data_IF_822349541716
#
_entry.id   IF_822349541716
#
_cell.length_a   1.000
_cell.length_b   1.000
_cell.length_c   1.000
_cell.angle_alpha   90.00
_cell.angle_beta   90.00
_cell.angle_gamma   90.00
#
_symmetry.space_group_name_H-M   'P 1'
#
loop_
_entity.id
_entity.type
_entity.pdbx_description
1 polymer ?
#
# COMPACT_ATOMS: atom_id res chain seq x y z
N UNK A 1 20.95 5.08 -5.79
CA UNK A 1 20.29 5.93 -5.01
C UNK A 1 19.42 4.45 -3.71
N UNK A 2 19.65 4.91 -2.65
CA UNK A 2 19.60 3.79 -1.84
C UNK A 2 17.64 3.68 -1.17
N UNK A 3 17.02 2.56 -1.21
CA UNK A 3 15.40 2.47 -0.98
C UNK A 3 15.58 2.75 0.68
N UNK A 4 14.71 3.61 1.18
CA UNK A 4 14.45 4.11 2.65
C UNK A 4 14.04 2.84 3.34
N UNK A 5 12.98 2.05 2.58
CA UNK A 5 12.40 0.97 2.83
C UNK A 5 12.77 -0.32 2.07
N UNK A 6 12.93 -1.51 1.98
CA UNK A 6 12.93 -2.62 1.14
C UNK A 6 11.93 -2.59 0.73
N UNK A 7 11.50 -3.08 -0.61
CA UNK A 7 10.16 -4.07 -1.21
C UNK A 7 10.09 -5.39 -0.54
N UNK A 8 8.96 -5.64 -0.13
CA UNK A 8 8.45 -6.84 0.04
C UNK A 8 7.88 -7.22 -1.00
N UNK A 9 8.38 -7.37 -1.92
CA UNK A 9 7.62 -7.99 -3.45
C UNK A 9 8.36 -9.62 -3.07
N UNK A 10 7.44 -10.71 -4.31
CA UNK A 10 8.10 -11.85 -4.65
C UNK A 10 6.95 -12.25 -5.49
N UNK A 11 6.88 -13.40 -6.52
CA UNK A 11 6.07 -13.53 -7.41
C UNK A 11 4.86 -14.07 -6.66
N UNK A 12 3.45 -14.14 -7.33
CA UNK A 12 2.06 -14.79 -6.84
C UNK A 12 1.81 -14.27 -5.53
N UNK A 13 1.85 -12.82 -5.39
CA UNK A 13 1.14 -12.23 -4.89
C UNK A 13 -0.54 -12.21 -4.83
N UNK A 14 -1.60 -11.55 -4.06
CA UNK A 14 -2.57 -11.72 -3.63
C UNK A 14 -2.81 -10.30 -4.37
N UNK A 15 -2.58 -9.14 -3.08
CA UNK A 15 -2.20 -8.04 -2.89
C UNK A 15 -1.11 -7.51 -2.37
N UNK A 16 -0.80 -6.31 -3.27
CA UNK A 16 0.59 -5.40 -2.78
C UNK A 16 -0.32 -4.07 -2.62
N UNK A 17 -0.01 -3.66 -1.24
CA UNK A 17 0.34 -2.40 -0.46
C UNK A 17 0.50 -1.42 -0.79
N UNK A 18 0.46 -0.45 -1.60
CA UNK A 18 1.63 0.67 -2.16
C UNK A 18 1.01 2.20 -1.38
N UNK A 19 2.41 2.62 -0.69
CA UNK A 19 2.07 4.28 -0.36
C UNK A 19 2.16 5.06 -1.52
N UNK A 20 2.57 6.55 -0.62
CA UNK A 20 3.40 7.45 -1.12
C UNK A 20 4.93 7.19 -0.83
N UNK A 21 5.45 7.16 0.54
CA UNK A 21 6.44 7.36 0.96
C UNK A 21 6.70 6.74 2.34
N UNK A 22 7.66 6.03 2.74
CA UNK A 22 7.56 5.92 4.55
C UNK A 22 7.84 7.66 5.01
N UNK A 23 7.05 7.06 6.41
CA UNK A 23 7.04 8.08 7.07
C UNK A 23 8.67 8.60 7.35
N UNK A 24 8.67 9.88 8.68
CA UNK A 24 10.47 9.94 8.88
C UNK A 24 9.91 8.77 9.99
N UNK A 25 9.24 8.31 10.81
CA UNK A 25 9.34 7.45 12.14
C UNK A 25 9.54 6.27 11.43
N UNK A 26 8.46 5.48 10.06
CA UNK A 26 9.27 4.12 9.61
C UNK A 26 10.34 4.42 8.84
N UNK A 27 11.05 5.41 8.61
CA UNK A 27 12.61 5.38 8.08
C UNK A 27 13.12 5.31 9.21
N UNK A 28 12.91 5.66 10.07
CA UNK A 28 14.18 5.82 11.39
C UNK A 28 13.89 4.19 12.01
N UNK A 29 12.70 3.60 12.04
CA UNK A 29 12.63 2.29 12.69
C UNK A 29 12.77 0.84 11.47
N UNK A 30 12.83 1.49 10.91
CA UNK A 30 12.71 0.23 9.09
C UNK A 30 12.16 -0.72 9.54
N UNK A 31 10.99 0.31 9.30
CA UNK A 31 9.53 -0.35 9.51
C UNK A 31 8.51 0.28 8.57
N UNK A 32 7.39 -0.59 7.91
CA UNK A 32 6.67 -0.30 7.31
C UNK A 32 5.56 0.40 8.01
N UNK A 33 4.70 1.24 8.01
CA UNK A 33 3.30 2.00 8.93
C UNK A 33 4.32 2.25 10.67
N UNK A 34 5.17 2.47 11.10
CA UNK A 34 5.68 2.35 11.91
C UNK A 34 5.23 2.75 13.11
N UNK A 35 4.41 4.43 12.60
CA UNK A 35 3.18 5.26 13.51
C UNK A 35 2.40 4.86 14.04
N UNK A 36 2.91 4.83 15.86
CA UNK A 36 1.60 4.61 16.42
C UNK A 36 0.28 4.96 16.30
N UNK A 37 0.08 6.14 15.35
CA UNK A 37 -1.02 6.55 14.93
C UNK A 37 -1.71 6.03 13.53
N UNK A 38 -0.37 5.17 12.89
CA UNK A 38 -1.20 4.73 11.78
C UNK A 38 -1.97 3.50 12.17
N UNK A 39 -3.02 3.78 11.52
CA UNK A 39 -4.11 2.14 11.29
C UNK A 39 -3.51 1.20 10.75
N UNK A 40 -3.09 0.90 9.96
CA UNK A 40 -2.26 0.23 8.85
C UNK A 40 -2.35 -1.34 9.33
N UNK A 41 -1.66 -1.86 10.45
CA UNK A 41 -1.44 -3.07 10.94
C UNK A 41 -2.92 -3.28 11.78
N UNK A 42 -3.38 -2.69 12.78
CA UNK A 42 -4.44 -2.87 13.23
C UNK A 42 -5.74 -3.14 11.93
N UNK A 43 -6.27 -2.07 11.15
CA UNK A 43 -6.36 -2.46 10.06
C UNK A 43 -6.45 -3.90 9.24
N UNK A 44 -5.54 -4.87 9.11
CA UNK A 44 -4.93 -6.05 8.42
C UNK A 44 -5.82 -6.91 9.58
N UNK A 45 -5.24 -6.65 10.99
CA UNK A 45 -6.61 -7.63 12.05
C UNK A 45 -7.88 -7.62 11.61
N UNK A 46 -8.06 -5.92 11.87
CA UNK A 46 -9.63 -6.32 11.99
C UNK A 46 -10.51 -6.56 10.88
N UNK A 47 -9.47 -6.80 9.98
CA UNK A 47 -10.21 -7.04 8.53
C UNK A 47 -10.06 -8.49 8.56
N UNK A 48 -9.23 -9.35 8.92
CA UNK A 48 -8.47 -10.97 9.04
C UNK A 48 -7.85 -10.81 7.79
N UNK A 49 -7.19 -10.73 7.53
CA UNK A 49 -6.38 -10.41 7.13
C UNK A 49 -4.79 -11.01 7.30
N UNK A 50 -4.56 -10.23 8.61
CA UNK A 50 -3.77 -11.29 9.55
C UNK A 50 -4.72 -11.52 10.66
N UNK A 51 -4.35 -12.89 11.28
CA UNK A 51 -4.57 -13.83 13.03
C UNK A 51 -4.60 -12.94 13.97
N UNK A 52 -3.15 -12.40 13.72
CA UNK A 52 -3.56 -11.29 14.79
C UNK A 52 -2.90 -10.03 14.69
N UNK A 53 -2.42 -8.70 15.63
CA UNK A 53 -1.98 -7.72 14.95
C UNK A 53 -0.41 -7.87 14.95
N UNK A 54 -0.21 -7.36 13.87
CA UNK A 54 1.38 -7.36 13.74
C UNK A 54 1.92 -6.26 14.27
N UNK A 55 3.42 -6.34 14.72
CA UNK A 55 4.33 -5.07 15.19
C UNK A 55 4.91 -5.08 13.76
N UNK A 56 5.03 -3.51 13.60
CA UNK A 56 5.45 -3.06 12.35
C UNK A 56 7.06 -3.98 11.78
N UNK A 57 7.44 -4.11 12.91
CA UNK A 57 9.12 -5.21 12.06
C UNK A 57 8.66 -6.45 12.10
N UNK A 58 7.68 -6.81 12.03
CA UNK A 58 7.00 -7.82 11.30
C UNK A 58 6.63 -7.94 9.73
N UNK A 59 7.12 -6.59 9.32
CA UNK A 59 6.25 -7.10 7.99
C UNK A 59 7.05 -7.48 7.43
N UNK A 60 7.52 -8.64 7.09
CA UNK A 60 8.43 -9.00 6.16
C UNK A 60 7.57 -10.51 6.18
N UNK A 61 6.76 -10.68 7.17
CA UNK A 61 5.89 -12.07 7.44
C UNK A 61 4.48 -11.90 6.40
N UNK A 62 4.18 -11.07 5.79
CA UNK A 62 3.04 -10.35 5.04
C UNK A 62 3.16 -11.19 3.70
N UNK A 63 4.27 -12.00 3.35
CA UNK A 63 4.82 -12.67 2.35
C UNK A 63 4.19 -14.28 2.25
N UNK A 64 4.31 -14.96 3.64
CA UNK A 64 3.71 -15.90 4.18
C UNK A 64 2.17 -16.41 3.55
N UNK A 65 1.55 -14.81 3.47
CA UNK A 65 0.38 -14.65 3.70
C UNK A 65 -0.35 -14.20 1.91
N UNK A 66 0.78 -13.82 1.17
CA UNK A 66 0.71 -13.29 -0.24
C UNK A 66 0.29 -12.31 -0.12
N UNK A 67 0.97 -11.15 0.95
CA UNK A 67 0.69 -9.94 0.64
C UNK A 67 1.94 -9.10 0.53
N UNK A 68 2.00 -8.11 -0.15
CA UNK A 68 3.42 -7.69 -0.36
C UNK A 68 3.28 -5.49 -0.12
N UNK A 69 4.22 -4.97 0.14
CA UNK A 69 4.92 -3.92 0.73
C UNK A 69 5.72 -3.09 -0.52
N UNK A 70 5.18 -1.67 -0.98
CA UNK A 70 5.96 -0.96 -1.91
C UNK A 70 5.11 0.18 -1.58
N UNK A 71 6.35 1.27 -1.77
CA UNK A 71 5.81 2.89 -2.08
C UNK A 71 6.42 3.13 -3.38
N UNK A 72 5.50 4.09 -3.95
CA UNK A 72 5.72 5.04 -5.54
C UNK A 72 6.79 5.92 -5.00
N UNK A 73 6.91 6.43 -3.96
CA UNK A 73 8.27 7.25 -3.39
C UNK A 73 9.50 6.50 -2.88
N UNK A 74 10.61 6.13 -3.32
CA UNK A 74 11.20 4.84 -2.74
C UNK A 74 12.41 5.57 -1.86
N UNK A 75 12.85 6.40 -2.33
CA UNK A 75 14.46 6.94 -1.57
C UNK A 75 14.19 8.10 -1.10
N UNK A 76 13.17 8.57 -0.77
CA UNK A 76 13.01 9.62 0.29
C UNK A 76 11.83 9.47 1.66
N UNK A 77 11.94 10.17 2.49
CA UNK A 77 10.91 9.50 3.62
C UNK A 77 10.19 11.03 4.20
N UNK A 78 9.12 11.07 4.63
CA UNK A 78 8.27 12.50 4.78
C UNK A 78 6.49 12.22 4.43
N UNK A 79 5.95 13.46 4.83
CA UNK A 79 4.57 13.71 4.79
C UNK A 79 4.29 13.81 3.94
N UNK A 80 2.93 13.05 2.91
CA UNK A 80 2.63 13.61 1.44
C UNK A 80 2.61 15.52 1.36
N UNK A 81 2.45 16.13 2.34
CA UNK A 81 3.00 17.72 2.03
C UNK A 81 4.46 17.89 1.71
N UNK A 82 5.46 16.90 2.42
CA UNK A 82 6.67 17.29 2.10
C UNK A 82 7.38 16.35 1.61
N UNK A 83 6.87 16.18 0.11
CA UNK A 83 7.12 15.57 -0.86
C UNK A 83 6.72 16.44 -2.24
N UNK A 84 8.11 16.19 -2.95
CA UNK A 84 7.76 17.10 -4.45
C UNK A 84 7.53 15.66 -5.68
N UNK A 85 7.29 16.30 -6.52
CA UNK A 85 6.65 15.79 -8.00
C UNK A 85 7.96 15.13 -8.51
N UNK A 86 9.28 15.26 -8.36
CA UNK A 86 10.42 14.84 -8.32
C UNK A 86 10.75 13.54 -7.52
N UNK A 87 10.17 13.03 -6.13
CA UNK A 87 10.31 12.04 -5.28
C UNK A 87 10.26 11.03 -5.57
N UNK A 88 8.55 11.07 -6.50
CA UNK A 88 7.98 9.92 -7.10
C UNK A 88 8.89 9.48 -8.26
N UNK A 89 8.70 8.11 -8.47
CA UNK A 89 9.07 6.88 -9.68
C UNK A 89 7.94 6.33 -10.30
N UNK A 90 7.07 6.80 -10.85
CA UNK A 90 5.73 6.12 -11.02
C UNK A 90 5.86 4.69 -12.29
N UNK A 91 7.54 5.15 -13.25
CA UNK A 91 7.73 4.38 -13.81
C UNK A 91 8.40 2.72 -13.31
N UNK A 92 8.78 3.05 -12.09
CA UNK A 92 9.58 2.24 -11.43
C UNK A 92 8.38 1.16 -10.32
N UNK A 93 6.77 1.87 -9.90
CA UNK A 93 6.07 0.93 -9.49
C UNK A 93 5.28 0.23 -10.92
N UNK A 94 5.73 0.54 -11.89
CA UNK A 94 4.72 0.19 -12.85
C UNK A 94 5.82 -0.91 -13.28
N UNK A 95 7.14 -1.11 -13.78
CA UNK A 95 8.02 -1.74 -13.83
C UNK A 95 7.40 -3.27 -12.64
N UNK A 96 7.35 -2.85 -11.30
CA UNK A 96 7.04 -3.83 -10.50
C UNK A 96 6.09 -4.58 -10.66
N UNK A 97 4.83 -3.97 -10.99
CA UNK A 97 3.53 -4.49 -11.62
C UNK A 97 3.83 -5.57 -12.53
N UNK A 98 4.56 -4.96 -13.19
CA UNK A 98 5.02 -5.99 -14.82
C UNK A 98 5.66 -7.26 -14.54
N UNK A 99 6.35 -6.83 -13.41
CA UNK A 99 7.93 -7.85 -12.97
C UNK A 99 6.88 -9.19 -11.86
N UNK A 100 6.15 -8.52 -11.20
CA UNK A 100 5.65 -9.55 -10.08
C UNK A 100 3.93 -9.56 -10.42
N UNK A 101 3.15 -9.09 -10.84
CA UNK A 101 1.84 -9.51 -11.69
C UNK A 101 1.05 -9.87 -10.38
N UNK A 102 0.53 -8.99 -8.97
CA UNK A 102 0.64 -9.14 -8.11
C UNK A 102 -1.41 -9.37 -8.62
N UNK A 103 -2.40 -9.86 -8.17
CA UNK A 103 -3.89 -10.11 -8.34
C UNK A 103 -4.29 -8.14 -8.41
N UNK A 104 -4.02 -8.02 -7.06
CA UNK A 104 -4.53 -6.91 -6.52
C UNK A 104 -3.53 -5.86 -6.02
N UNK A 105 -3.06 -4.32 -6.76
CA UNK A 105 -2.52 -3.48 -6.61
C UNK A 105 -3.56 -2.28 -5.50
N UNK A 106 -3.40 -2.04 -4.28
CA UNK A 106 -3.90 -1.78 -3.30
C UNK A 106 -2.91 -0.25 -3.08
N UNK A 107 -3.38 0.83 -3.40
CA UNK A 107 -3.28 2.11 -2.90
C UNK A 107 -3.86 2.84 -1.75
N UNK A 108 -2.76 2.93 -0.39
CA UNK A 108 -3.36 3.54 0.47
C UNK A 108 -3.61 5.00 0.98
N UNK A 109 -3.92 5.52 0.06
CA UNK A 109 -3.99 7.07 0.12
C UNK A 109 -4.68 7.18 -1.42
N UNK A 110 -5.35 8.41 -2.05
CA UNK A 110 -5.58 8.77 -2.89
C UNK A 110 -4.35 9.52 -3.44
N UNK A 111 -3.84 10.01 -2.46
CA UNK A 111 -2.43 10.85 -2.98
C UNK A 111 -0.85 9.90 -3.70
N UNK A 112 -1.28 8.38 -3.30
CA UNK A 112 -0.15 7.22 -3.88
C UNK A 112 -1.13 7.71 -5.02
N UNK A 113 -2.00 6.91 -5.52
CA UNK A 113 -2.27 6.70 -6.81
C UNK A 113 -2.50 7.90 -7.68
N UNK A 114 -2.74 8.87 -7.03
CA UNK A 114 -2.57 9.97 -8.08
C UNK A 114 -1.20 10.44 -8.90
N UNK A 115 -0.04 10.22 -7.31
CA UNK A 115 1.00 10.28 -7.82
C UNK A 115 1.80 9.26 -8.95
N UNK A 116 1.07 7.93 -8.91
CA UNK A 116 1.42 6.77 -10.05
C UNK A 116 1.17 7.39 -11.24
N UNK A 117 -0.41 7.77 -11.26
CA UNK A 117 -1.11 8.21 -12.65
C UNK A 117 -0.34 9.51 -13.05
N UNK A 118 0.25 10.39 -12.13
CA UNK A 118 0.82 11.48 -12.41
C UNK A 118 -0.19 12.36 -12.71
N UNK A 119 -1.20 12.49 -12.03
CA UNK A 119 -2.33 13.44 -11.91
C UNK A 119 -2.97 13.96 -10.54
N UNK A 120 -1.55 14.91 -10.35
CA UNK A 120 -1.97 15.48 -8.83
C UNK A 120 -3.56 16.53 -8.26
N UNK A 121 -4.18 16.43 -9.63
CA UNK A 121 -5.34 17.35 -9.03
C UNK A 121 -6.98 16.22 -9.57
N UNK A 122 -6.92 14.78 -10.10
CA UNK A 122 -7.72 14.22 -10.36
C UNK A 122 -8.66 14.09 -9.30
N UNK A 123 -10.04 13.88 -8.93
CA UNK A 123 -10.79 13.42 -8.05
C UNK A 123 -10.53 11.59 -8.30
N UNK A 124 -10.78 11.33 -7.24
CA UNK A 124 -10.51 9.83 -7.16
C UNK A 124 -11.46 9.40 -6.22
N UNK A 125 -12.62 8.16 -6.56
CA UNK A 125 -12.81 7.71 -5.57
C UNK A 125 -12.28 6.38 -4.82
N UNK A 126 -12.65 6.16 -3.77
CA UNK A 126 -12.23 4.73 -3.03
C UNK A 126 -13.09 3.60 -3.68
N UNK A 127 -12.25 2.47 -3.41
CA UNK A 127 -12.60 1.05 -4.41
C UNK A 127 -11.68 0.81 -4.94
N UNK A 128 -12.37 0.14 -5.79
CA UNK A 128 -11.76 -0.37 -7.04
C UNK A 128 -12.07 0.33 -7.93
N UNK A 129 -10.98 0.62 -8.65
CA UNK A 129 -11.01 1.24 -10.04
C UNK A 129 -11.22 0.88 -11.28
N UNK A 130 -11.56 1.42 -12.49
CA UNK A 130 -11.31 0.91 -13.71
C UNK A 130 -10.20 0.31 -14.25
N UNK A 131 -10.47 -0.50 -15.04
CA UNK A 131 -8.72 -0.92 -15.69
C UNK A 131 -7.91 -1.67 -15.57
N UNK A 132 -7.11 -2.53 -15.50
CA UNK A 132 -6.05 -3.10 -15.64
C UNK A 132 -4.28 -2.88 -15.98
N UNK A 133 -3.82 -3.55 -15.35
CA UNK A 133 -2.22 -3.32 -15.95
C UNK A 133 -2.06 -4.87 -16.19
N UNK A 134 -1.35 -5.55 -17.21
CA UNK A 134 -1.87 -6.88 -17.42
C UNK A 134 -2.91 -7.53 -16.43
N UNK A 135 -2.52 -8.13 -15.50
CA UNK A 135 -3.45 -9.19 -14.58
C UNK A 135 -4.13 -8.16 -13.62
N UNK A 136 -3.83 -7.08 -13.02
CA UNK A 136 -3.41 -6.32 -11.88
C UNK A 136 -4.32 -5.67 -11.55
N UNK A 137 -5.66 -5.68 -10.59
CA UNK A 137 -6.50 -4.36 -10.72
C UNK A 137 -6.24 -3.78 -9.59
N UNK A 138 -6.60 -2.68 -8.93
CA UNK A 138 -6.48 -1.67 -8.51
C UNK A 138 -7.30 -1.22 -7.94
N UNK A 139 -6.89 -0.56 -5.76
CA UNK A 139 -8.09 -0.51 -5.53
C UNK A 139 -7.45 0.93 -4.93
N UNK A 140 -8.09 2.13 -4.25
CA UNK A 140 -7.50 3.03 -3.89
C UNK A 140 -8.35 3.11 -2.30
N UNK A 141 -7.90 3.26 -1.40
CA UNK A 141 -8.48 2.93 0.42
C UNK A 141 -8.41 4.03 0.94
N UNK A 142 -9.11 4.27 1.75
CA UNK A 142 -8.88 5.33 2.77
C UNK A 142 -7.03 5.76 3.57
N UNK A 143 -6.14 6.75 4.03
CA UNK A 143 -5.36 6.43 4.38
C UNK A 143 -5.49 6.13 5.54
N UNK A 144 -4.24 5.22 6.21
CA UNK A 144 -4.24 4.78 7.55
C UNK A 144 -3.70 5.57 8.29
N UNK A 145 -2.66 6.86 7.59
CA UNK A 145 -2.45 7.66 8.23
C UNK A 145 -3.12 8.49 10.02
N UNK A 146 -2.37 8.57 10.67
CA UNK A 146 -3.16 9.43 11.71
C UNK A 146 -3.51 10.82 11.04
N UNK A 147 -2.93 11.31 10.27
CA UNK A 147 -3.32 12.99 9.42
C UNK A 147 -4.07 12.58 8.78
N UNK A 148 -5.05 11.77 8.81
CA UNK A 148 -5.74 11.63 7.49
C UNK A 148 -7.18 10.81 8.70
N UNK A 149 -6.93 10.63 10.14
CA UNK A 149 -8.33 10.16 10.81
C UNK A 149 -9.60 10.50 10.38
N UNK A 150 -9.96 11.66 10.08
CA UNK A 150 -11.31 12.71 9.66
C UNK A 150 -11.73 11.72 8.66
N UNK A 151 -10.69 10.67 7.31
CA UNK A 151 -11.16 10.32 6.55
C UNK A 151 -11.43 9.08 6.56
N UNK A 152 -10.81 8.21 7.67
CA UNK A 152 -10.64 7.14 7.75
C UNK A 152 -12.02 6.03 7.92
N UNK A 153 -11.93 4.96 6.90
CA UNK A 153 -13.48 4.27 7.08
C UNK A 153 -12.96 2.76 6.27
N UNK A 154 -13.40 2.08 7.51
CA UNK A 154 -12.66 0.68 7.13
C UNK A 154 -13.56 -0.19 6.85
N UNK A 155 -14.72 0.02 6.03
CA UNK A 155 -15.80 -0.37 5.04
C UNK A 155 -14.45 -0.77 3.59
N UNK A 156 -13.80 0.36 3.31
CA UNK A 156 -13.25 -0.16 2.08
C UNK A 156 -12.15 -1.16 2.14
N UNK A 157 -11.42 -1.23 3.38
CA UNK A 157 -10.29 -2.23 3.76
C UNK A 157 -10.84 -3.32 4.09
N UNK A 158 -12.32 -3.86 4.37
CA UNK A 158 -12.99 -5.08 4.50
C UNK A 158 -13.79 -5.57 3.43
N UNK A 159 -13.54 -4.67 2.34
CA UNK A 159 -13.79 -4.75 1.13
C UNK A 159 -13.57 -5.56 0.37
N UNK A 160 -12.09 -4.70 0.55
CA UNK A 160 -10.88 -5.80 0.07
C UNK A 160 -10.26 -6.95 0.86
N UNK A 161 -10.47 -7.29 1.96
CA UNK A 161 -10.13 -7.93 2.58
C UNK A 161 -10.94 -9.20 2.34
N UNK A 162 -12.50 -9.01 1.83
CA UNK A 162 -12.96 -9.96 1.76
C UNK A 162 -12.73 -10.95 0.44
N UNK A 163 -12.57 -9.55 -0.65
CA UNK A 163 -11.65 -10.41 -1.67
C UNK A 163 -10.67 -11.39 -1.95
N UNK A 164 -9.53 -10.59 -0.81
CA UNK A 164 -8.41 -11.45 -0.67
C UNK A 164 -8.66 -12.30 0.05
N UNK A 165 -9.54 -12.88 0.75
CA UNK A 165 -10.24 -14.23 0.89
C UNK A 165 -10.65 -14.80 0.07
N UNK A 166 -11.66 -14.92 -0.72
CA UNK A 166 -12.04 -15.46 -1.33
C UNK A 166 -11.06 -15.69 -2.84
N UNK A 167 -10.12 -15.00 -3.28
CA UNK A 167 -9.05 -15.40 -3.91
C UNK A 167 -8.07 -16.64 -3.27
N UNK A 168 -7.62 -15.92 -1.96
CA UNK A 168 -6.55 -16.96 -1.28
C UNK A 168 -7.49 -18.35 -1.33
N UNK A 169 -8.90 -19.03 -1.28
CA UNK A 169 -9.44 -20.58 -0.94
C UNK A 169 -9.61 -20.83 -2.53
N UNK A 170 -8.85 -20.25 -3.21
CA UNK A 170 -9.05 -20.51 -4.39
C UNK A 170 -7.85 -21.55 -4.81
N UNK A 171 -6.62 -20.95 -4.47
CA UNK A 171 -5.20 -21.02 -4.57
C UNK A 171 -5.30 -22.72 -3.87
#
# INVERSE_FOLDING_TARGET
MIDVLPDVLRDDLLVVFCGTAASAVSAREGAYYANRSNAFWRALHETGMTARRFAPSEFPQLLDLRIGLTDVAKTVSGSDSSLSRGDFRPERLSEKIHRYRPQIMAFTSKAAWRAWKRRPTAEVAYGWQPGRLNRTEFVVLPSPSGAARGYWDLSYWQELADEYHQRRRLV
#
